data_IF_652963491475
#
_entry.id   IF_652963491475
#
_cell.length_a   1.000
_cell.length_b   1.000
_cell.length_c   1.000
_cell.angle_alpha   90.00
_cell.angle_beta   90.00
_cell.angle_gamma   90.00
#
_symmetry.space_group_name_H-M   'P 1'
#
loop_
_entity.id
_entity.type
_entity.pdbx_description
1 polymer ?
#
# COMPACT_ATOMS: atom_id res chain seq x y z
N UNK A 1 2.56 -0.24 -18.85
CA UNK A 1 3.83 -1.29 -18.57
C UNK A 1 4.91 -0.63 -19.13
N UNK A 2 4.45 -0.61 -20.90
CA UNK A 2 6.11 -0.09 -21.72
C UNK A 2 6.87 1.13 -20.82
N UNK A 3 6.23 2.53 -19.87
CA UNK A 3 6.56 3.14 -19.05
C UNK A 3 7.89 2.35 -18.10
N UNK A 4 7.48 1.48 -17.81
CA UNK A 4 8.35 1.14 -16.59
C UNK A 4 9.81 0.40 -17.89
N UNK A 5 9.27 -0.52 -18.55
CA UNK A 5 10.53 -0.54 -19.35
C UNK A 5 11.42 0.16 -20.02
N UNK A 6 10.86 0.91 -20.79
CA UNK A 6 11.70 2.23 -21.33
C UNK A 6 12.45 3.64 -19.77
N UNK A 7 11.79 3.13 -19.07
CA UNK A 7 12.38 4.24 -17.90
C UNK A 7 13.24 3.38 -16.84
N UNK A 8 13.45 2.11 -17.22
CA UNK A 8 14.00 1.21 -16.34
C UNK A 8 13.58 0.59 -14.70
N UNK A 9 12.56 1.40 -14.84
CA UNK A 9 12.13 1.43 -13.16
C UNK A 9 11.92 0.11 -12.51
N UNK A 10 12.62 0.30 -10.89
CA UNK A 10 12.60 -0.90 -10.29
C UNK A 10 11.44 -0.73 -9.16
N UNK A 11 10.90 0.38 -9.12
CA UNK A 11 9.91 0.52 -7.80
C UNK A 11 8.62 0.87 -8.52
N UNK A 12 7.80 1.23 -7.70
CA UNK A 12 6.59 1.70 -8.08
C UNK A 12 5.67 2.29 -7.11
N UNK A 13 5.57 3.28 -6.40
CA UNK A 13 5.03 3.61 -5.61
C UNK A 13 3.48 4.02 -5.61
N UNK A 14 2.73 3.51 -5.38
CA UNK A 14 0.84 3.95 -5.34
C UNK A 14 0.30 4.84 -4.03
N UNK A 15 0.03 5.50 -4.67
CA UNK A 15 -0.65 6.75 -3.19
C UNK A 15 -2.22 6.62 -3.16
N UNK A 16 -2.38 5.94 -1.57
CA UNK A 16 -3.47 5.47 -1.15
C UNK A 16 -4.79 5.80 -2.08
N UNK A 17 -4.88 7.61 -1.90
CA UNK A 17 -6.07 7.94 -2.41
C UNK A 17 -6.58 7.77 -3.95
N UNK A 18 -5.71 7.43 -4.62
CA UNK A 18 -5.99 6.67 -6.00
C UNK A 18 -6.31 5.54 -6.30
N UNK A 19 -6.72 4.50 -5.01
CA UNK A 19 -7.29 3.49 -5.13
C UNK A 19 -6.27 2.05 -5.49
N UNK A 20 -4.84 2.37 -5.92
CA UNK A 20 -3.72 1.98 -6.21
C UNK A 20 -3.62 0.62 -6.28
N UNK A 21 -4.58 -0.23 -4.87
CA UNK A 21 -4.15 -1.76 -4.93
C UNK A 21 -4.13 -2.37 -6.42
N UNK A 22 -5.71 -2.78 -7.32
CA UNK A 22 -5.78 -3.55 -7.67
C UNK A 22 -4.40 -3.14 -9.53
N UNK A 23 -3.68 -1.89 -9.36
CA UNK A 23 -2.82 -1.69 -10.67
C UNK A 23 -1.30 -2.26 -9.70
N UNK A 24 -1.02 -1.69 -8.60
CA UNK A 24 0.10 -2.26 -7.88
C UNK A 24 0.17 -4.10 -7.67
N UNK A 25 -0.96 -4.63 -7.62
CA UNK A 25 -1.48 -6.05 -7.95
C UNK A 25 -1.26 -6.83 -9.25
N UNK A 26 -1.35 -5.65 -10.31
CA UNK A 26 -1.27 -6.64 -11.43
C UNK A 26 0.37 -6.06 -11.83
N UNK A 27 0.88 -5.15 -11.69
CA UNK A 27 2.32 -4.74 -11.69
C UNK A 27 3.18 -5.78 -11.36
N UNK A 28 3.04 -6.37 -9.74
CA UNK A 28 3.73 -7.43 -9.32
C UNK A 28 3.40 -8.90 -9.84
N UNK A 29 2.40 -9.06 -10.49
CA UNK A 29 2.01 -10.02 -11.08
C UNK A 29 2.79 -10.12 -12.50
N UNK A 30 2.67 -9.35 -13.22
CA UNK A 30 3.49 -9.12 -14.30
C UNK A 30 4.71 -9.07 -14.28
N UNK A 31 5.38 -8.22 -13.78
CA UNK A 31 7.08 -7.79 -13.71
C UNK A 31 7.34 -8.40 -11.62
N UNK A 32 7.89 -9.66 -11.49
CA UNK A 32 7.63 -9.74 -10.29
C UNK A 32 8.96 -8.96 -9.29
N UNK A 33 10.28 -9.08 -10.24
CA UNK A 33 11.27 -8.30 -10.15
C UNK A 33 10.90 -6.58 -9.72
N UNK A 34 10.02 -5.93 -10.08
CA UNK A 34 9.42 -4.58 -9.81
C UNK A 34 9.10 -4.27 -8.45
N UNK A 35 9.41 -3.81 -7.29
CA UNK A 35 9.48 -3.50 -5.89
C UNK A 35 7.90 -2.64 -5.92
N UNK A 36 6.91 -2.82 -5.45
CA UNK A 36 5.94 -2.21 -5.49
C UNK A 36 5.53 -2.06 -3.75
N UNK A 37 5.58 -0.80 -3.73
CA UNK A 37 5.25 0.09 -2.33
C UNK A 37 4.31 0.83 -2.20
N UNK A 38 3.25 0.80 -0.95
CA UNK A 38 1.96 1.67 -1.01
C UNK A 38 2.40 2.58 -0.29
N UNK A 39 1.93 3.70 -0.68
CA UNK A 39 2.41 4.99 0.16
C UNK A 39 0.79 5.58 0.38
N UNK A 40 0.86 5.58 2.20
CA UNK A 40 -0.53 5.77 2.51
C UNK A 40 -0.95 7.19 3.72
N UNK A 41 -0.85 8.12 2.95
CA UNK A 41 -0.78 9.21 3.33
C UNK A 41 -2.11 9.45 3.95
N UNK A 42 -3.60 9.36 3.37
CA UNK A 42 -4.90 9.71 3.81
C UNK A 42 -5.56 7.93 4.47
N UNK A 43 -5.28 7.33 5.03
CA UNK A 43 -6.06 5.98 5.74
C UNK A 43 -7.11 6.47 7.06
N UNK A 44 -7.98 5.96 6.91
CA UNK A 44 -8.98 5.51 6.01
C UNK A 44 -9.79 6.67 5.10
N UNK A 45 -10.25 6.31 4.07
CA UNK A 45 -10.82 7.28 3.74
C UNK A 45 -12.10 7.59 3.34
N UNK A 46 -12.83 6.08 3.61
CA UNK A 46 -13.90 5.78 3.88
C UNK A 46 -14.53 6.67 5.43
N UNK A 47 -15.92 7.56 5.46
CA UNK A 47 -16.74 8.04 6.30
C UNK A 47 -17.52 6.94 7.44
N UNK A 48 -17.73 5.71 6.31
CA UNK A 48 -18.89 5.12 7.02
C UNK A 48 -18.10 3.47 7.69
N UNK A 49 -18.49 3.43 8.63
CA UNK A 49 -18.10 2.10 9.40
C UNK A 49 -17.57 0.73 8.13
N UNK A 50 -18.40 0.43 7.35
CA UNK A 50 -18.52 -0.63 6.46
C UNK A 50 -17.64 -0.24 5.55
N UNK A 51 -17.66 0.75 4.86
CA UNK A 51 -16.69 1.44 4.04
C UNK A 51 -15.14 1.04 5.01
N UNK A 52 -14.78 2.06 6.04
CA UNK A 52 -13.56 1.55 6.59
C UNK A 52 -13.25 0.16 6.47
N UNK A 53 -14.16 -0.59 7.28
CA UNK A 53 -13.87 -2.28 7.21
C UNK A 53 -13.61 -3.02 5.66
N UNK A 54 -14.25 -2.25 5.04
CA UNK A 54 -13.62 -3.06 3.18
C UNK A 54 -12.30 -2.47 2.59
N UNK A 55 -11.79 -1.37 3.24
CA UNK A 55 -10.33 -1.01 2.88
C UNK A 55 -9.51 -1.68 4.02
N UNK A 56 -10.26 -1.92 5.47
CA UNK A 56 -9.39 -2.94 5.91
C UNK A 56 -8.76 -4.27 5.51
N UNK A 57 -9.81 -4.74 4.54
CA UNK A 57 -10.15 -6.42 4.53
C UNK A 57 -9.11 -6.05 3.16
N UNK A 58 -9.48 -5.14 2.17
CA UNK A 58 -8.37 -4.86 0.92
C UNK A 58 -6.76 -4.54 1.14
N UNK A 59 -6.69 -3.76 1.92
CA UNK A 59 -5.43 -3.57 2.73
C UNK A 59 -4.45 -4.76 2.71
N UNK A 60 -5.40 -5.79 3.67
CA UNK A 60 -4.81 -6.81 4.51
C UNK A 60 -4.81 -7.86 3.32
N UNK A 61 -5.59 -8.09 2.43
CA UNK A 61 -5.67 -9.56 1.06
C UNK A 61 -3.85 -8.59 0.40
N UNK A 62 -3.66 -7.33 -0.10
CA UNK A 62 -2.51 -6.64 -0.85
C UNK A 62 -1.28 -7.10 -0.07
N UNK A 63 -1.20 -6.88 1.67
CA UNK A 63 0.03 -7.19 2.29
C UNK A 63 1.27 -7.69 1.48
N UNK A 64 0.48 -9.13 0.91
CA UNK A 64 0.98 -10.36 0.79
C UNK A 64 1.97 -9.93 -1.21
N UNK A 65 1.65 -9.43 -1.49
CA UNK A 65 2.03 -8.13 -2.87
C UNK A 65 3.00 -7.00 -2.63
N UNK A 66 2.79 -6.61 -0.95
CA UNK A 66 3.33 -5.29 -1.31
C UNK A 66 4.62 -5.59 -1.02
N UNK A 67 5.63 -4.75 -1.53
CA UNK A 67 7.36 -5.01 -0.60
C UNK A 67 6.97 -3.98 0.30
N UNK A 68 6.21 -2.85 0.44
CA UNK A 68 6.43 -2.14 1.54
C UNK A 68 5.64 -1.37 1.69
N UNK A 69 5.61 -0.94 2.89
CA UNK A 69 4.03 0.71 3.44
C UNK A 69 5.32 1.84 3.71
N UNK A 70 4.54 2.44 2.76
CA UNK A 70 5.48 4.61 3.68
C UNK A 70 3.96 5.03 3.84
N UNK A 71 4.52 5.59 5.25
CA UNK A 71 3.48 6.09 6.30
C UNK A 71 3.84 7.68 6.61
N UNK A 72 2.97 8.70 6.88
CA UNK A 72 3.28 10.17 6.89
C UNK A 72 3.77 10.24 8.30
N UNK A 73 3.31 9.58 9.02
CA UNK A 73 3.58 9.40 10.78
C UNK A 73 3.40 7.95 11.35
N UNK A 74 4.13 8.52 12.43
CA UNK A 74 4.42 7.14 13.44
C UNK A 74 2.74 6.65 14.27
N UNK A 75 2.07 7.86 14.07
CA UNK A 75 0.37 8.27 14.63
C UNK A 75 -0.04 7.14 13.93
N UNK A 76 -0.29 7.08 12.16
CA UNK A 76 -1.24 6.48 11.21
C UNK A 76 -0.21 5.11 11.16
N UNK A 77 0.98 4.89 10.95
CA UNK A 77 1.44 3.62 11.18
C UNK A 77 0.85 2.75 12.06
N UNK A 78 1.00 2.94 14.06
CA UNK A 78 0.55 2.39 14.75
C UNK A 78 -0.96 2.33 14.77
N UNK A 79 -1.72 2.87 13.87
CA UNK A 79 -3.05 2.84 13.79
C UNK A 79 -3.41 2.08 13.05
N UNK A 80 -2.87 1.76 12.22
CA UNK A 80 -2.72 0.45 10.67
C UNK A 80 -2.54 -1.06 11.29
N UNK A 81 -0.96 -0.76 12.30
CA UNK A 81 -0.24 -1.98 12.50
C UNK A 81 -1.80 -2.52 13.99
N UNK A 82 -1.82 -1.97 14.51
CA UNK A 82 -2.96 -2.07 15.57
C UNK A 82 -4.29 -2.55 14.92
N UNK A 83 -5.26 -2.09 14.16
CA UNK A 83 -6.22 -1.99 13.61
C UNK A 83 -6.46 -3.18 12.23
N UNK A 84 -5.71 -2.71 11.41
CA UNK A 84 -5.41 -3.56 10.41
C UNK A 84 -4.74 -5.04 10.82
N UNK A 85 -3.52 -4.73 10.99
CA UNK A 85 -2.97 -6.13 10.47
C UNK A 85 -1.91 -6.87 12.09
N UNK A 86 -3.23 -7.99 12.28
CA UNK A 86 -2.73 -8.84 13.24
C UNK A 86 -1.57 -9.65 13.56
N UNK A 87 -1.05 -10.03 12.03
CA UNK A 87 0.10 -10.60 11.70
C UNK A 87 0.51 -10.28 10.33
N UNK A 88 1.60 -10.69 10.13
CA UNK A 88 2.19 -10.65 8.70
C UNK A 88 2.67 -8.97 8.45
N UNK A 89 2.85 -7.73 8.98
CA UNK A 89 3.04 -6.47 9.02
C UNK A 89 4.18 -5.94 7.55
N UNK A 90 3.71 -5.95 6.50
CA UNK A 90 4.59 -5.37 5.85
C UNK A 90 5.35 -4.40 6.32
N UNK A 91 7.08 -4.37 5.72
CA UNK A 91 7.91 -3.63 6.05
C UNK A 91 7.53 -2.22 5.75
N UNK A 92 8.13 -1.28 6.38
CA UNK A 92 7.23 -0.24 6.33
C UNK A 92 8.42 1.02 6.96
N UNK A 93 8.18 2.23 6.13
CA UNK A 93 8.92 3.66 6.64
C UNK A 93 8.21 4.57 6.82
N UNK A 94 8.03 5.64 7.99
CA UNK A 94 7.47 6.83 8.17
C UNK A 94 8.59 7.46 7.68
N UNK A 95 7.61 8.67 6.77
CA UNK A 95 8.34 9.81 5.84
C UNK A 95 7.82 10.81 6.65
N UNK A 96 8.27 11.52 7.32
CA UNK A 96 7.55 12.81 7.55
C UNK A 96 7.36 13.71 6.78
N UNK A 97 6.14 14.52 6.76
CA UNK A 97 6.09 15.79 6.01
C UNK A 97 6.99 16.62 5.70
#
# INVERSE_FOLDING_TARGET
LSTLDETQSKIVIGYWGTLPLPDLLAIKKARPDVRVVLLLLCYPLALSWGGILRQDFYLRRATRFLDGIVFPSDLTEGYVRGRVFRTGFPPSVVIPP
#
